data_IF_022769889103
#
_entry.id   IF_022769889103
#
_cell.length_a   1.000
_cell.length_b   1.000
_cell.length_c   1.000
_cell.angle_alpha   90.00
_cell.angle_beta   90.00
_cell.angle_gamma   90.00
#
_symmetry.space_group_name_H-M   'P 1'
#
loop_
_entity.id
_entity.type
_entity.pdbx_description
1 polymer ?
#
# COMPACT_ATOMS: atom_id res chain seq x y z
N UNK A 1 2.91 6.36 16.83
CA UNK A 1 3.74 7.95 16.25
C UNK A 1 2.51 8.77 15.87
N UNK A 2 1.80 9.94 15.88
CA UNK A 2 0.88 10.63 16.00
C UNK A 2 0.18 10.44 14.57
N UNK A 3 -1.19 9.79 14.08
CA UNK A 3 -1.73 9.79 13.04
C UNK A 3 -2.02 10.94 12.09
N UNK A 4 -1.53 11.93 10.96
CA UNK A 4 -2.35 13.07 10.22
C UNK A 4 -3.17 12.47 9.85
N UNK A 5 -4.59 12.88 10.38
CA UNK A 5 -5.42 12.90 9.30
C UNK A 5 -6.23 13.72 8.33
N UNK A 6 -5.69 13.48 7.17
CA UNK A 6 -6.04 13.99 5.88
C UNK A 6 -7.05 14.28 5.54
N UNK A 7 -8.26 15.68 6.14
CA UNK A 7 -9.23 15.67 4.92
C UNK A 7 -9.01 16.02 3.79
N UNK A 8 -9.92 15.73 3.15
CA UNK A 8 -9.52 16.46 1.27
C UNK A 8 -11.41 16.73 1.10
N UNK A 9 -11.79 17.78 0.71
CA UNK A 9 -12.64 17.97 0.08
C UNK A 9 -12.50 18.19 -1.26
N UNK A 10 -13.18 17.40 -2.37
CA UNK A 10 -13.23 17.62 -3.71
C UNK A 10 -14.49 18.46 -3.73
N UNK A 11 -14.04 19.85 -4.11
CA UNK A 11 -14.61 20.43 -4.89
C UNK A 11 -14.27 20.83 -6.28
N UNK A 12 -14.77 20.53 -7.31
CA UNK A 12 -14.70 20.68 -8.68
C UNK A 12 -14.01 21.97 -9.49
N UNK A 13 -12.89 21.68 -10.05
CA UNK A 13 -12.72 22.82 -11.26
C UNK A 13 -13.13 22.70 -12.40
N UNK A 14 -13.94 23.96 -13.73
CA UNK A 14 -13.44 24.06 -14.88
C UNK A 14 -13.05 25.32 -14.79
N UNK A 15 -11.93 25.30 -15.65
CA UNK A 15 -11.23 26.95 -15.31
C UNK A 15 -11.48 27.28 -16.74
N UNK A 16 -12.17 28.58 -17.42
CA UNK A 16 -11.93 29.27 -18.21
C UNK A 16 -11.11 30.23 -18.18
N UNK A 17 -9.98 30.38 -18.75
CA UNK A 17 -9.09 31.40 -19.29
C UNK A 17 -9.48 32.88 -19.35
N UNK A 18 -9.54 34.00 -19.07
CA UNK A 18 -9.71 35.37 -19.61
C UNK A 18 -8.69 35.55 -20.40
N UNK A 19 -8.58 36.28 -21.49
CA UNK A 19 -8.10 37.42 -22.22
C UNK A 19 -8.46 38.57 -22.50
N UNK A 20 -7.70 39.57 -21.47
CA UNK A 20 -8.25 41.23 -22.17
C UNK A 20 -7.24 41.76 -22.86
N UNK A 21 -7.74 42.52 -23.80
CA UNK A 21 -7.66 43.42 -24.37
C UNK A 21 -6.71 45.08 -24.23
N UNK A 22 -6.67 45.60 -25.31
CA UNK A 22 -6.39 46.97 -25.36
C UNK A 22 -7.26 47.27 -26.67
N UNK A 23 -7.42 48.51 -26.35
CA UNK A 23 -8.27 49.68 -27.19
C UNK A 23 -7.29 50.59 -28.63
N UNK A 24 -8.79 51.11 -29.68
CA UNK A 24 -8.81 52.30 -30.38
C UNK A 24 -7.47 52.87 -31.25
N UNK A 25 -7.77 53.28 -32.29
CA UNK A 25 -7.57 54.37 -32.65
C UNK A 25 -7.96 54.74 -34.12
N UNK A 26 -9.01 55.39 -34.12
CA UNK A 26 -9.25 56.45 -35.77
C UNK A 26 -8.94 56.19 -37.13
N UNK A 27 -9.98 56.83 -37.57
CA UNK A 27 -10.46 57.22 -39.24
C UNK A 27 -9.46 58.10 -39.91
N UNK A 28 -9.04 58.33 -40.75
CA UNK A 28 -9.52 59.36 -41.63
C UNK A 28 -9.32 59.54 -43.46
N UNK A 29 -10.21 59.79 -44.12
CA UNK A 29 -9.47 59.70 -45.74
C UNK A 29 -8.40 60.23 -45.92
N UNK A 30 -8.32 59.88 -47.68
CA UNK A 30 -7.32 60.20 -48.07
C UNK A 30 -7.34 59.72 -49.67
N UNK A 31 -7.68 60.46 -50.67
CA UNK A 31 -7.78 60.00 -52.08
C UNK A 31 -6.31 60.50 -52.37
N UNK A 32 -5.97 59.51 -53.61
CA UNK A 32 -5.22 60.07 -54.47
C UNK A 32 -3.92 59.05 -55.34
N UNK A 33 -4.36 58.53 -56.02
CA UNK A 33 -3.21 58.64 -57.40
C UNK A 33 -2.24 57.13 -57.07
N UNK A 34 -1.68 56.17 -57.86
CA UNK A 34 -0.49 56.16 -58.98
C UNK A 34 0.55 55.80 -58.04
N UNK A 35 0.76 54.28 -58.07
CA UNK A 35 1.45 53.95 -58.96
C UNK A 35 1.71 52.30 -58.55
N UNK A 36 1.93 51.68 -59.96
CA UNK A 36 1.45 50.38 -60.28
C UNK A 36 2.58 49.70 -60.97
N UNK A 37 3.20 48.76 -59.98
CA UNK A 37 4.41 47.49 -60.25
C UNK A 37 5.82 47.96 -60.63
N UNK A 38 6.50 47.59 -59.23
CA UNK A 38 7.66 47.04 -59.40
C UNK A 38 7.80 46.75 -58.13
N UNK A 39 7.76 45.54 -57.29
CA UNK A 39 7.98 44.68 -56.36
C UNK A 39 8.09 43.39 -56.29
N UNK A 40 8.85 42.67 -57.87
CA UNK A 40 9.28 41.62 -58.01
C UNK A 40 10.46 41.22 -57.08
N UNK A 41 9.94 40.92 -55.33
CA UNK A 41 10.77 40.32 -54.76
C UNK A 41 10.98 39.15 -55.23
N UNK A 42 12.25 39.04 -55.77
CA UNK A 42 13.14 38.02 -56.25
C UNK A 42 12.85 36.46 -55.28
N UNK A 43 12.36 35.81 -55.61
CA UNK A 43 12.40 34.28 -54.88
C UNK A 43 13.66 33.78 -55.26
N UNK A 44 14.58 34.21 -56.02
CA UNK A 44 15.65 33.68 -56.34
C UNK A 44 17.01 33.76 -54.62
N UNK A 45 16.23 35.10 -53.64
CA UNK A 45 16.77 35.51 -52.69
C UNK A 45 16.43 34.76 -51.04
N UNK A 46 14.95 34.14 -51.78
CA UNK A 46 14.46 33.46 -50.63
C UNK A 46 15.20 31.64 -50.23
N UNK A 47 15.28 31.36 -51.95
CA UNK A 47 16.10 30.28 -52.34
C UNK A 47 17.48 30.37 -51.88
N UNK A 48 18.38 31.47 -51.95
CA UNK A 48 19.63 31.40 -51.80
C UNK A 48 19.76 31.32 -50.09
N UNK A 49 19.06 30.93 -49.19
CA UNK A 49 19.33 31.28 -47.78
C UNK A 49 18.62 29.98 -47.37
N UNK A 50 17.80 29.64 -47.75
CA UNK A 50 17.02 27.81 -47.62
C UNK A 50 18.15 26.81 -47.51
N UNK A 51 18.57 26.95 -48.69
CA UNK A 51 20.19 25.86 -49.54
C UNK A 51 21.22 25.88 -48.25
N UNK A 52 22.08 26.90 -47.56
CA UNK A 52 22.94 26.65 -47.01
C UNK A 52 22.26 26.50 -45.23
N UNK A 53 21.06 26.73 -44.94
CA UNK A 53 20.34 26.45 -44.05
C UNK A 53 19.80 24.88 -43.77
N UNK A 54 19.58 24.59 -44.85
CA UNK A 54 19.10 23.00 -44.90
C UNK A 54 20.49 22.20 -45.12
N UNK A 55 21.74 22.80 -45.32
CA UNK A 55 22.88 21.96 -45.60
C UNK A 55 23.76 21.90 -44.23
N UNK A 56 23.36 22.74 -43.05
CA UNK A 56 23.92 23.50 -41.84
C UNK A 56 23.16 22.35 -41.15
N UNK A 57 21.69 22.26 -41.84
CA UNK A 57 20.97 20.53 -40.65
C UNK A 57 21.17 19.66 -41.29
N UNK A 58 21.61 19.31 -42.34
CA UNK A 58 22.00 18.04 -42.81
C UNK A 58 23.19 17.54 -42.20
N UNK A 59 24.46 18.29 -42.56
CA UNK A 59 25.80 18.39 -41.93
C UNK A 59 25.64 17.52 -40.09
N UNK A 60 25.07 19.30 -39.73
CA UNK A 60 24.70 18.38 -37.73
C UNK A 60 24.23 17.05 -37.54
N UNK A 61 23.04 16.32 -38.74
CA UNK A 61 22.00 15.26 -38.59
C UNK A 61 23.32 14.31 -38.79
N UNK A 62 24.22 14.16 -39.55
CA UNK A 62 25.34 13.42 -40.35
C UNK A 62 25.83 13.33 -39.47
N UNK A 63 26.56 14.24 -38.54
CA UNK A 63 27.89 14.41 -37.17
C UNK A 63 27.22 13.62 -36.41
N UNK A 64 25.69 14.27 -35.87
CA UNK A 64 25.27 13.26 -34.75
C UNK A 64 25.33 11.42 -35.17
N UNK A 65 24.49 11.66 -36.44
CA UNK A 65 24.45 10.06 -36.66
C UNK A 65 26.05 9.36 -36.82
N UNK A 66 26.78 9.57 -37.00
CA UNK A 66 28.07 9.29 -37.06
C UNK A 66 28.79 9.36 -35.59
N UNK A 67 28.46 10.22 -34.82
CA UNK A 67 28.88 10.25 -33.46
C UNK A 67 27.78 8.93 -32.40
N UNK A 68 26.65 8.68 -33.04
CA UNK A 68 26.02 7.50 -32.18
C UNK A 68 26.62 6.28 -32.94
N UNK A 69 26.97 5.77 -33.98
CA UNK A 69 27.50 4.83 -34.26
C UNK A 69 28.62 4.77 -33.97
N UNK A 70 29.47 5.46 -33.52
CA UNK A 70 30.90 6.06 -33.22
C UNK A 70 30.82 5.07 -31.66
N UNK A 71 29.67 5.94 -30.55
CA UNK A 71 29.28 5.11 -29.49
C UNK A 71 29.07 3.84 -29.16
N UNK A 72 28.02 3.52 -30.21
CA UNK A 72 27.18 1.81 -30.23
C UNK A 72 28.60 1.07 -30.52
N UNK A 73 29.37 1.44 -31.41
CA UNK A 73 30.69 0.95 -31.96
C UNK A 73 31.54 1.17 -30.44
N UNK A 74 32.05 1.32 -29.45
CA UNK A 74 32.65 1.15 -28.72
C UNK A 74 31.77 1.00 -27.66
N UNK A 75 30.34 0.85 -27.71
CA UNK A 75 29.74 0.11 -26.51
C UNK A 75 29.80 -1.67 -27.03
N UNK A 76 29.94 -1.65 -28.29
CA UNK A 76 29.93 -3.38 -28.72
C UNK A 76 31.13 -3.29 -28.45
N UNK A 77 32.73 -3.20 -28.22
CA UNK A 77 33.88 -3.46 -27.99
C UNK A 77 34.22 -3.51 -26.54
N UNK A 78 33.69 -2.55 -26.19
CA UNK A 78 33.49 -3.10 -24.34
C UNK A 78 32.55 -4.21 -24.06
N UNK A 79 31.36 -4.30 -24.89
CA UNK A 79 30.62 -5.77 -24.41
C UNK A 79 31.11 -7.44 -24.24
N UNK A 80 31.89 -6.92 -25.75
CA UNK A 80 32.57 -8.52 -26.26
C UNK A 80 33.95 -8.31 -25.64
N UNK A 81 34.50 -7.12 -24.98
CA UNK A 81 35.70 -8.14 -24.27
C UNK A 81 35.53 -7.91 -22.73
N UNK A 82 34.77 -7.32 -22.52
CA UNK A 82 34.29 -7.03 -20.92
C UNK A 82 34.08 -8.47 -19.58
N UNK A 83 35.17 -9.11 -18.91
CA UNK A 83 34.73 -10.10 -18.66
C UNK A 83 33.86 -10.01 -17.75
N UNK A 84 33.61 -8.40 -16.63
CA UNK A 84 32.73 -8.24 -16.05
C UNK A 84 31.19 -8.50 -16.37
N UNK A 85 31.27 -7.87 -17.79
CA UNK A 85 29.94 -7.99 -18.33
C UNK A 85 29.58 -8.95 -18.83
N UNK A 86 30.47 -10.46 -19.08
CA UNK A 86 29.88 -11.87 -19.36
C UNK A 86 30.06 -12.30 -18.31
N UNK A 87 30.30 -12.34 -17.51
CA UNK A 87 29.62 -12.59 -16.27
C UNK A 87 28.39 -12.11 -14.91
N UNK A 88 28.10 -10.83 -15.51
CA UNK A 88 27.13 -10.43 -15.31
C UNK A 88 25.75 -11.24 -15.85
N UNK A 89 26.10 -11.14 -17.48
CA UNK A 89 25.12 -11.78 -18.41
C UNK A 89 24.88 -13.27 -17.34
N UNK A 90 25.81 -14.03 -17.12
CA UNK A 90 25.36 -15.49 -17.05
C UNK A 90 24.50 -15.57 -15.28
N UNK A 91 25.29 -14.34 -14.79
CA UNK A 91 24.78 -14.27 -13.07
C UNK A 91 23.14 -13.99 -13.09
N UNK A 92 22.94 -13.12 -14.39
CA UNK A 92 21.52 -12.68 -14.75
C UNK A 92 20.84 -13.73 -15.37
N UNK A 93 21.18 -14.24 -16.06
CA UNK A 93 20.64 -15.44 -16.82
C UNK A 93 19.75 -16.68 -15.80
N UNK A 94 20.93 -17.13 -14.92
CA UNK A 94 20.70 -17.64 -13.33
C UNK A 94 19.76 -17.21 -12.76
N UNK A 95 19.26 -15.97 -12.36
CA UNK A 95 18.48 -15.10 -11.34
C UNK A 95 17.42 -14.76 -11.80
N UNK A 96 16.91 -14.58 -13.04
CA UNK A 96 16.02 -13.25 -13.55
C UNK A 96 14.71 -14.15 -13.37
N UNK A 97 14.63 -15.36 -13.63
CA UNK A 97 13.23 -16.21 -13.59
C UNK A 97 12.91 -16.39 -11.78
N UNK A 98 14.43 -16.12 -10.68
CA UNK A 98 13.94 -16.13 -9.35
C UNK A 98 14.07 -14.59 -8.62
N UNK A 99 13.99 -13.91 -9.45
CA UNK A 99 14.10 -12.48 -8.76
C UNK A 99 12.54 -12.09 -9.20
N UNK A 100 11.74 -12.27 -9.70
CA UNK A 100 10.85 -12.00 -10.63
C UNK A 100 10.35 -10.73 -9.86
N UNK A 101 9.88 -9.65 -10.23
CA UNK A 101 9.33 -8.54 -9.32
C UNK A 101 7.58 -8.82 -9.33
N UNK A 102 7.47 -8.49 -8.08
CA UNK A 102 5.69 -9.07 -7.82
C UNK A 102 4.66 -7.85 -8.16
N UNK A 103 3.58 -7.91 -8.31
CA UNK A 103 2.40 -7.26 -8.70
C UNK A 103 2.06 -6.77 -7.64
N UNK A 104 1.67 -5.04 -7.06
CA UNK A 104 1.35 -5.15 -5.67
C UNK A 104 0.11 -5.51 -5.59
N UNK A 105 0.35 -6.26 -4.19
CA UNK A 105 -1.38 -6.67 -3.85
C UNK A 105 -2.14 -5.22 -3.23
N UNK A 106 -3.25 -5.77 -3.72
CA UNK A 106 -4.40 -4.84 -4.02
C UNK A 106 -5.74 -5.03 -3.61
N UNK A 107 -6.09 -4.59 -2.36
CA UNK A 107 -7.64 -5.07 -2.07
C UNK A 107 -8.47 -3.95 -1.25
N UNK A 108 -9.41 -3.64 -1.60
CA UNK A 108 -10.26 -2.21 -1.25
C UNK A 108 -11.55 -3.24 -0.23
N UNK A 109 -11.40 -2.60 1.05
CA UNK A 109 -12.79 -2.84 1.33
C UNK A 109 -13.68 -1.74 1.64
N UNK A 110 -14.94 -1.95 1.83
CA UNK A 110 -16.07 -0.95 2.43
C UNK A 110 -16.82 -1.02 2.88
N UNK A 111 -17.03 -0.10 4.45
CA UNK A 111 -18.08 -0.34 5.27
C UNK A 111 -19.22 0.60 5.38
N UNK A 112 -20.39 0.19 5.09
CA UNK A 112 -21.62 1.52 5.64
C UNK A 112 -22.19 1.27 6.86
N UNK A 113 -22.26 2.43 7.62
CA UNK A 113 -22.88 2.27 8.77
C UNK A 113 -24.23 3.30 8.58
N UNK A 114 -24.98 3.09 9.91
CA UNK A 114 -26.35 3.31 9.76
C UNK A 114 -26.44 4.96 10.77
N UNK A 115 -25.86 5.06 11.91
CA UNK A 115 -25.47 6.31 12.40
C UNK A 115 -24.50 7.21 12.22
N UNK A 116 -24.00 8.34 12.56
CA UNK A 116 -23.04 9.31 12.81
C UNK A 116 -22.61 8.68 13.95
N UNK A 117 -23.21 8.47 15.12
CA UNK A 117 -22.62 7.83 16.66
C UNK A 117 -21.51 6.39 16.48
N UNK A 118 -22.27 5.74 14.90
CA UNK A 118 -21.56 4.77 14.97
C UNK A 118 -20.20 4.66 14.15
N UNK A 119 -20.36 5.85 13.06
CA UNK A 119 -19.22 6.21 12.27
C UNK A 119 -18.20 7.14 13.22
N UNK A 120 -18.43 7.73 14.80
CA UNK A 120 -17.60 8.26 15.10
C UNK A 120 -16.52 7.39 15.86
N UNK A 121 -17.31 6.61 16.25
CA UNK A 121 -17.23 5.16 17.45
C UNK A 121 -16.18 4.14 16.64
N UNK A 122 -16.32 3.30 15.19
CA UNK A 122 -16.03 2.95 14.42
C UNK A 122 -14.71 2.74 14.25
N UNK A 123 -13.54 1.89 14.75
CA UNK A 123 -12.01 1.80 14.82
C UNK A 123 -11.96 0.79 13.39
N UNK A 124 -11.74 1.56 12.37
CA UNK A 124 -11.10 1.44 11.13
C UNK A 124 -10.04 0.00 11.01
N UNK A 125 -9.11 0.23 12.14
CA UNK A 125 -7.41 -0.51 11.72
C UNK A 125 -8.15 -1.71 12.58
N UNK A 126 -9.52 -2.02 13.20
CA UNK A 126 -9.97 -3.25 13.90
C UNK A 126 -10.91 -3.65 12.81
N UNK A 127 -11.37 -2.95 12.14
CA UNK A 127 -12.59 -3.34 11.24
C UNK A 127 -12.00 -3.85 9.79
N UNK A 128 -11.08 -3.49 9.54
CA UNK A 128 -9.75 -3.73 8.37
C UNK A 128 -9.08 -5.12 9.06
N UNK A 129 -8.27 -5.26 9.98
CA UNK A 129 -7.57 -6.52 10.18
C UNK A 129 -8.70 -7.69 10.74
N UNK A 130 -10.38 -7.72 10.51
CA UNK A 130 -11.29 -8.55 10.71
C UNK A 130 -10.77 -9.36 9.21
N UNK A 131 -11.43 -7.98 8.47
CA UNK A 131 -11.42 -7.95 6.97
C UNK A 131 -10.44 -8.88 6.17
N UNK A 132 -9.66 -8.56 6.77
CA UNK A 132 -7.96 -9.39 5.72
C UNK A 132 -7.95 -10.72 6.33
N UNK A 133 -8.36 -11.04 7.74
CA UNK A 133 -8.39 -12.41 8.14
C UNK A 133 -9.49 -13.14 7.21
N UNK A 134 -10.50 -12.95 6.15
CA UNK A 134 -11.31 -13.47 5.18
C UNK A 134 -10.66 -14.14 4.16
N UNK A 135 -9.43 -14.03 4.06
CA UNK A 135 -8.31 -13.95 2.59
C UNK A 135 -7.18 -14.15 3.56
N UNK A 136 -7.03 -14.69 4.54
CA UNK A 136 -5.56 -14.80 5.20
C UNK A 136 -4.89 -15.97 4.84
N UNK A 137 -5.31 -16.95 4.18
CA UNK A 137 -4.69 -18.46 3.33
C UNK A 137 -3.38 -17.72 2.19
N UNK A 138 -4.19 -16.69 1.34
CA UNK A 138 -3.97 -16.45 0.02
C UNK A 138 -3.09 -15.19 0.75
N UNK A 139 -3.16 -13.91 1.66
CA UNK A 139 -2.16 -12.98 1.89
C UNK A 139 -1.24 -13.38 2.41
N UNK A 140 -0.97 -14.98 3.09
CA UNK A 140 -0.15 -15.44 3.58
C UNK A 140 1.24 -16.14 2.60
N UNK A 141 0.47 -16.50 1.83
CA UNK A 141 0.90 -16.93 0.33
C UNK A 141 1.82 -15.84 -0.31
N UNK A 142 1.15 -14.60 -0.73
CA UNK A 142 1.38 -13.53 -1.29
C UNK A 142 2.74 -12.81 -0.63
N UNK A 143 2.57 -13.02 1.03
CA UNK A 143 3.40 -12.21 1.60
C UNK A 143 4.86 -12.78 1.99
N UNK A 144 4.50 -14.14 1.40
CA UNK A 144 5.87 -15.73 1.99
C UNK A 144 6.58 -15.41 0.32
N UNK A 145 5.83 -15.51 -0.46
CA UNK A 145 6.25 -15.24 -1.90
C UNK A 145 7.30 -13.70 -1.91
N UNK A 146 6.52 -12.69 -1.55
CA UNK A 146 7.12 -11.74 -1.92
C UNK A 146 9.09 -11.84 -0.68
N UNK A 147 8.79 -11.81 0.65
CA UNK A 147 9.50 -11.78 1.57
C UNK A 147 11.01 -13.27 1.07
N UNK A 148 10.25 -14.40 0.27
CA UNK A 148 11.45 -15.12 -0.22
C UNK A 148 12.13 -14.65 -1.55
N UNK A 149 11.36 -13.67 -2.33
CA UNK A 149 11.84 -13.01 -3.78
C UNK A 149 12.94 -12.15 -3.20
N UNK A 150 12.85 -11.45 -1.99
CA UNK A 150 13.89 -10.36 -1.24
C UNK A 150 14.98 -11.14 -0.85
N UNK A 151 14.61 -12.10 -0.32
CA UNK A 151 15.59 -12.92 0.36
C UNK A 151 16.59 -13.05 -0.93
N UNK A 152 16.06 -14.32 -1.57
CA UNK A 152 16.89 -14.32 -3.56
C UNK A 152 18.00 -13.17 -4.02
N UNK A 153 17.13 -11.97 -3.85
CA UNK A 153 17.60 -10.89 -4.56
C UNK A 153 18.61 -9.78 -3.50
N UNK A 154 18.55 -10.56 -2.16
CA UNK A 154 19.95 -10.57 -1.19
C UNK A 154 21.09 -11.31 -1.88
N UNK A 155 20.73 -12.30 -2.11
CA UNK A 155 21.49 -13.22 -2.21
C UNK A 155 22.27 -12.87 -3.85
N UNK A 156 21.62 -12.46 -4.99
CA UNK A 156 22.19 -11.80 -6.52
C UNK A 156 22.82 -10.55 -6.02
N UNK A 157 22.50 -9.40 -5.14
CA UNK A 157 23.48 -8.33 -4.61
C UNK A 157 24.51 -8.72 -4.33
N UNK A 158 24.81 -10.23 -3.54
CA UNK A 158 26.18 -10.13 -2.97
C UNK A 158 26.92 -10.79 -4.18
N UNK A 159 26.75 -11.39 -4.72
CA UNK A 159 27.01 -11.80 -6.20
C UNK A 159 27.50 -10.94 -7.29
N UNK A 160 26.72 -10.01 -7.35
CA UNK A 160 26.75 -8.77 -8.10
C UNK A 160 27.31 -8.23 -7.76
N UNK A 161 28.00 -7.64 -6.29
CA UNK A 161 29.19 -6.91 -6.24
C UNK A 161 30.57 -7.54 -5.51
N UNK A 162 29.79 -8.89 -5.83
CA UNK A 162 31.61 -9.78 -5.81
C UNK A 162 31.81 -9.84 -7.45
N UNK A 163 31.29 -9.84 -8.27
CA UNK A 163 31.79 -8.80 -9.54
C UNK A 163 32.19 -7.62 -9.83
N UNK A 164 31.12 -6.56 -9.05
CA UNK A 164 32.23 -5.55 -9.01
C UNK A 164 33.00 -4.90 -8.89
N UNK A 165 33.59 -5.54 -7.53
CA UNK A 165 35.33 -5.95 -6.78
C UNK A 165 36.18 -6.54 -7.76
N UNK A 166 35.93 -7.85 -7.78
CA UNK A 166 36.50 -8.72 -8.66
C UNK A 166 36.74 -8.61 -10.26
N UNK A 167 35.93 -7.81 -10.77
CA UNK A 167 36.33 -7.45 -11.92
C UNK A 167 36.04 -6.63 -13.06
N UNK A 168 35.34 -5.56 -12.68
CA UNK A 168 35.15 -4.14 -12.94
C UNK A 168 35.99 -3.27 -13.46
N UNK A 169 36.26 -3.04 -14.12
CA UNK A 169 37.37 -2.09 -14.36
C UNK A 169 39.09 -3.00 -15.05
N UNK A 170 38.94 -4.14 -15.19
CA UNK A 170 39.94 -4.61 -15.65
C UNK A 170 40.51 -5.51 -16.65
N UNK A 171 38.60 -5.22 -17.48
CA UNK A 171 39.42 -5.89 -19.19
C UNK A 171 39.64 -3.97 -20.08
N UNK A 172 40.20 -4.68 -21.11
CA UNK A 172 40.38 -3.31 -22.02
C UNK A 172 40.10 -3.99 -23.42
N UNK A 173 40.10 -2.98 -24.33
CA UNK A 173 40.26 -2.90 -26.08
C UNK A 173 41.07 -2.35 -26.44
N UNK A 174 42.06 -2.63 -27.76
CA UNK A 174 42.86 -1.70 -28.54
C UNK A 174 42.28 -0.62 -29.21
N UNK A 175 40.96 -0.63 -29.61
CA UNK A 175 40.07 0.31 -29.96
C UNK A 175 39.46 1.00 -29.44
N UNK A 176 39.63 0.79 -28.26
CA UNK A 176 39.11 2.41 -26.75
C UNK A 176 39.92 2.56 -25.66
N UNK A 177 40.18 3.91 -25.38
CA UNK A 177 40.84 4.53 -24.64
C UNK A 177 40.31 3.36 -23.19
N UNK A 178 41.52 3.25 -22.40
CA UNK A 178 41.41 2.60 -20.79
C UNK A 178 40.35 3.36 -20.09
N UNK A 179 40.44 5.12 -20.12
CA UNK A 179 39.39 5.73 -19.05
C UNK A 179 37.89 5.94 -20.08
N UNK A 180 37.93 5.33 -21.23
CA UNK A 180 36.57 5.25 -22.03
C UNK A 180 36.04 3.81 -21.91
N UNK A 181 36.75 3.26 -21.92
CA UNK A 181 36.73 1.68 -21.69
C UNK A 181 35.88 1.47 -20.50
N UNK A 182 36.37 1.79 -19.21
CA UNK A 182 36.00 1.61 -18.07
C UNK A 182 34.86 2.46 -17.79
N UNK A 183 34.79 3.69 -18.11
CA UNK A 183 33.21 5.18 -18.00
C UNK A 183 32.42 3.67 -18.41
N UNK A 184 32.55 3.40 -19.84
CA UNK A 184 30.89 2.31 -20.26
C UNK A 184 31.16 1.05 -20.03
N UNK A 185 32.26 0.23 -19.47
CA UNK A 185 32.32 -0.68 -18.52
C UNK A 185 30.96 -0.86 -17.61
N UNK A 186 31.39 0.20 -16.52
CA UNK A 186 31.10 0.93 -15.48
C UNK A 186 29.13 0.87 -15.50
N UNK A 187 29.35 2.03 -16.48
CA UNK A 187 27.97 2.70 -16.96
C UNK A 187 26.94 0.78 -17.17
N UNK A 188 27.17 0.05 -18.61
CA UNK A 188 26.70 -0.90 -18.77
C UNK A 188 26.64 -1.93 -17.87
N UNK A 189 27.37 -2.09 -17.02
CA UNK A 189 27.59 -3.05 -15.82
C UNK A 189 26.53 -3.12 -14.10
N UNK A 190 26.32 -1.19 -14.28
CA UNK A 190 24.97 -0.98 -13.33
C UNK A 190 23.72 -0.82 -14.37
N UNK A 191 24.08 -0.76 -15.43
CA UNK A 191 22.61 -0.75 -16.19
C UNK A 191 21.87 -2.31 -16.20
N UNK A 192 22.95 -3.17 -16.37
CA UNK A 192 22.44 -4.20 -16.29
C UNK A 192 21.82 -5.22 -14.91
N UNK A 193 22.23 -4.34 -13.88
CA UNK A 193 21.96 -5.17 -12.48
C UNK A 193 20.08 -5.14 -12.55
N UNK A 194 19.69 -6.29 -11.97
CA UNK A 194 18.47 -6.52 -11.91
C UNK A 194 17.89 -5.58 -11.31
N UNK A 195 16.75 -5.39 -11.22
CA UNK A 195 15.97 -4.35 -10.31
C UNK A 195 15.40 -5.06 -9.05
N UNK A 196 15.66 -4.09 -7.77
CA UNK A 196 15.03 -4.52 -6.90
C UNK A 196 14.09 -4.55 -6.94
N UNK A 197 13.63 -6.18 -6.27
CA UNK A 197 11.94 -6.03 -6.07
C UNK A 197 11.10 -6.10 -4.91
N UNK A 198 11.09 -4.77 -4.58
CA UNK A 198 10.34 -4.44 -3.58
C UNK A 198 8.61 -4.77 -3.15
N UNK A 199 8.88 -5.22 -2.02
CA UNK A 199 7.20 -5.98 -2.13
C UNK A 199 6.21 -4.94 -1.61
N UNK A 200 5.36 -4.67 -2.44
CA UNK A 200 4.12 -3.44 -2.57
C UNK A 200 3.29 -4.09 -1.88
N UNK A 201 2.22 -3.02 -1.32
CA UNK A 201 0.65 -3.36 -1.02
C UNK A 201 0.22 -2.12 -1.06
N UNK A 202 -1.50 -2.04 -1.66
CA UNK A 202 -2.26 -1.24 -1.14
C UNK A 202 -3.45 -1.98 -0.37
N UNK A 203 -3.84 -1.69 0.42
CA UNK A 203 -4.88 -2.29 0.98
C UNK A 203 -5.45 -1.44 1.71
N UNK A 204 -6.57 -0.99 1.71
CA UNK A 204 -7.66 -0.24 1.82
C UNK A 204 -8.90 -0.28 2.35
N UNK A 205 -9.49 0.62 3.74
CA UNK A 205 -10.87 0.63 3.98
C UNK A 205 -11.62 1.83 4.01
N UNK A 206 -12.81 1.98 3.46
CA UNK A 206 -13.50 2.96 3.36
C UNK A 206 -14.85 2.86 4.25
N UNK A 207 -15.15 3.92 5.18
CA UNK A 207 -16.08 3.99 6.03
C UNK A 207 -16.89 4.95 5.61
N UNK A 208 -18.22 4.64 5.37
CA UNK A 208 -19.33 5.89 4.52
C UNK A 208 -20.32 5.89 5.86
N UNK A 209 -20.35 7.30 5.56
CA UNK A 209 -22.55 7.41 6.19
C UNK A 209 -23.43 8.19 5.50
N UNK A 210 -24.15 8.22 5.12
CA UNK A 210 -25.40 9.07 5.42
C UNK A 210 -26.38 9.41 5.87
N UNK A 211 -26.83 10.29 6.35
CA UNK A 211 -27.96 10.62 7.26
C UNK A 211 -29.02 10.16 6.64
N UNK A 212 -30.40 9.39 7.49
CA UNK A 212 -31.38 9.28 6.70
C UNK A 212 -32.49 10.06 5.98
N UNK A 213 -31.93 11.50 6.14
CA UNK A 213 -32.81 12.96 5.24
C UNK A 213 -31.67 13.22 3.79
N UNK A 214 -30.41 12.39 3.82
CA UNK A 214 -29.23 12.67 2.51
C UNK A 214 -28.88 13.99 2.78
N UNK A 215 -28.82 14.52 3.59
CA UNK A 215 -28.46 15.98 3.98
C UNK A 215 -27.04 15.97 4.07
N UNK A 216 -25.97 15.54 5.07
CA UNK A 216 -24.62 15.22 4.90
C UNK A 216 -24.38 14.00 5.02
N UNK A 217 -22.70 13.90 4.29
CA UNK A 217 -22.25 12.94 3.83
C UNK A 217 -21.08 12.71 4.50
N UNK A 218 -20.52 11.24 5.08
CA UNK A 218 -19.52 11.21 6.24
C UNK A 218 -18.70 10.20 5.30
N UNK A 219 -17.00 10.17 5.38
CA UNK A 219 -16.61 9.10 4.73
C UNK A 219 -15.08 9.20 5.59
N UNK A 220 -14.30 8.39 5.32
CA UNK A 220 -13.27 8.07 6.54
C UNK A 220 -11.97 6.91 5.49
N UNK A 221 -10.90 6.96 5.40
CA UNK A 221 -10.24 6.09 4.45
C UNK A 221 -9.22 5.92 5.65
N UNK A 222 -8.59 4.23 5.52
CA UNK A 222 -7.94 3.89 6.25
C UNK A 222 -6.60 3.30 4.76
N UNK A 223 -5.63 3.26 5.18
CA UNK A 223 -4.48 2.82 4.05
C UNK A 223 -3.38 1.74 4.60
N UNK A 224 -2.57 0.95 4.07
CA UNK A 224 -1.64 0.20 4.88
C UNK A 224 -0.92 -0.58 3.78
N UNK A 225 0.25 -0.29 3.67
CA UNK A 225 1.17 -0.57 2.88
C UNK A 225 1.71 -2.23 3.72
N UNK A 226 3.06 -2.69 2.28
CA UNK A 226 3.33 -4.48 2.92
C UNK A 226 3.36 -4.19 4.10
N UNK A 227 4.25 -3.34 4.90
CA UNK A 227 4.58 -3.34 5.85
C UNK A 227 3.82 -3.50 7.16
N UNK A 228 2.86 -2.44 6.94
CA UNK A 228 1.68 -2.42 7.76
C UNK A 228 0.50 -4.05 7.43
N UNK A 229 0.50 -4.47 6.14
CA UNK A 229 -0.48 -5.46 5.93
C UNK A 229 -0.09 -6.90 6.71
N UNK A 230 1.65 -6.86 7.05
CA UNK A 230 1.96 -7.85 7.19
C UNK A 230 2.35 -7.88 8.91
N UNK A 231 2.32 -6.65 9.26
CA UNK A 231 2.18 -6.86 10.99
C UNK A 231 0.71 -6.87 11.37
N UNK A 232 -0.18 -5.97 10.54
CA UNK A 232 -1.45 -5.95 11.04
C UNK A 232 -2.03 -7.42 11.06
N UNK A 233 -1.61 -8.23 9.72
CA UNK A 233 -2.02 -9.51 9.37
C UNK A 233 -1.76 -10.85 10.75
N UNK A 234 -0.35 -10.55 10.96
CA UNK A 234 -0.21 -11.34 12.27
C UNK A 234 -0.34 -10.71 13.51
N UNK A 235 -0.97 -9.48 13.87
CA UNK A 235 -1.60 -9.13 15.27
C UNK A 235 -2.87 -9.79 15.44
N UNK A 236 -3.68 -9.36 13.94
CA UNK A 236 -5.00 -10.17 13.83
C UNK A 236 -5.12 -11.79 14.75
N UNK A 237 -4.13 -12.50 13.61
CA UNK A 237 -4.10 -13.86 14.03
C UNK A 237 -3.52 -13.93 15.38
N UNK A 238 -2.47 -13.54 16.05
CA UNK A 238 -2.53 -13.61 17.67
C UNK A 238 -3.75 -13.45 18.13
N UNK A 239 -4.59 -12.44 18.08
CA UNK A 239 -5.88 -11.98 18.50
C UNK A 239 -7.09 -13.12 19.09
N UNK A 240 -6.78 -13.72 17.23
CA UNK A 240 -7.75 -14.86 17.00
C UNK A 240 -7.25 -15.82 17.91
N UNK A 241 -6.59 -16.15 17.95
CA UNK A 241 -5.55 -17.29 18.53
C UNK A 241 -5.74 -17.21 20.24
N UNK A 242 -5.25 -16.52 20.91
CA UNK A 242 -5.97 -15.36 22.21
C UNK A 242 -7.40 -16.10 22.52
N UNK A 243 -8.12 -15.32 21.67
CA UNK A 243 -9.78 -15.75 21.40
C UNK A 243 -10.08 -16.82 21.66
N UNK A 244 -9.40 -17.72 21.00
CA UNK A 244 -9.69 -19.35 20.77
C UNK A 244 -9.26 -20.12 22.41
N UNK A 245 -8.52 -19.54 22.99
CA UNK A 245 -7.50 -20.53 24.53
C UNK A 245 -8.81 -20.69 25.57
N UNK A 246 -8.14 -21.81 26.12
CA UNK A 246 -9.73 -22.33 26.83
C UNK A 246 -9.37 -21.31 27.87
N UNK A 247 -8.55 -20.37 28.05
CA UNK A 247 -9.07 -19.32 29.54
C UNK A 247 -9.81 -18.30 28.85
N UNK A 248 -9.31 -17.53 28.12
CA UNK A 248 -10.27 -16.78 27.13
C UNK A 248 -11.35 -17.09 27.06
N UNK A 249 -11.84 -18.30 26.62
CA UNK A 249 -13.18 -18.73 26.62
C UNK A 249 -14.14 -18.92 27.91
N UNK A 250 -12.66 -19.51 28.78
CA UNK A 250 -14.15 -19.05 30.28
C UNK A 250 -13.89 -17.87 31.33
N UNK A 251 -12.62 -16.82 30.82
CA UNK A 251 -13.04 -15.59 30.94
C UNK A 251 -14.29 -15.15 30.44
N UNK A 252 -14.46 -15.35 29.05
CA UNK A 252 -16.17 -14.92 28.25
C UNK A 252 -16.76 -15.49 28.88
N UNK A 253 -17.15 -17.14 29.26
CA UNK A 253 -18.10 -17.32 29.87
C UNK A 253 -18.79 -16.56 31.31
N UNK A 254 -17.14 -16.03 31.83
CA UNK A 254 -17.62 -15.75 33.10
C UNK A 254 -18.07 -14.15 33.07
N UNK A 255 -17.77 -13.26 32.06
CA UNK A 255 -18.43 -11.97 31.52
C UNK A 255 -19.77 -12.03 31.30
N UNK A 256 -19.69 -13.12 30.47
CA UNK A 256 -21.49 -12.99 30.12
C UNK A 256 -22.49 -13.34 31.41
N UNK A 257 -21.95 -13.16 33.42
CA UNK A 257 -23.00 -13.19 34.26
C UNK A 257 -22.80 -11.72 34.38
N UNK A 258 -23.87 -10.85 33.49
CA UNK A 258 -24.10 -9.23 33.78
C UNK A 258 -25.07 -9.37 34.64
N UNK A 259 -24.72 -7.85 35.75
CA UNK A 259 -25.93 -7.58 36.12
C UNK A 259 -27.16 -7.93 36.13
N UNK A 260 -27.85 -7.95 35.32
CA UNK A 260 -29.41 -8.05 34.42
C UNK A 260 -29.61 -9.49 34.58
N UNK A 261 -28.96 -10.63 34.00
CA UNK A 261 -28.98 -11.90 33.89
C UNK A 261 -29.13 -12.55 35.48
N UNK A 262 -27.85 -12.00 36.30
CA UNK A 262 -27.70 -12.21 37.90
C UNK A 262 -29.43 -11.89 38.57
N UNK A 263 -30.02 -10.69 38.19
CA UNK A 263 -30.76 -10.61 38.56
C UNK A 263 -32.45 -11.47 38.34
N UNK A 264 -32.15 -11.74 37.31
CA UNK A 264 -33.10 -12.67 36.84
C UNK A 264 -33.11 -13.91 37.38
N UNK A 265 -31.60 -14.25 37.37
CA UNK A 265 -31.89 -15.74 38.23
C UNK A 265 -31.74 -15.41 39.42
N UNK A 266 -31.65 -14.18 40.60
CA UNK A 266 -32.60 -14.47 41.82
C UNK A 266 -33.50 -14.10 41.87
N UNK A 267 -34.33 -13.62 40.84
CA UNK A 267 -35.71 -13.26 40.96
C UNK A 267 -36.37 -15.13 40.68
N UNK A 268 -36.46 -16.01 39.76
CA UNK A 268 -36.41 -16.90 39.66
C UNK A 268 -36.28 -17.44 40.04
N UNK A 269 -35.28 -17.81 41.32
CA UNK A 269 -35.40 -18.44 42.14
C UNK A 269 -36.00 -17.94 44.01
N UNK A 270 -36.96 -17.22 43.45
CA UNK A 270 -37.42 -16.55 44.69
C UNK A 270 -36.47 -15.15 45.56
N UNK A 271 -35.40 -15.03 45.53
CA UNK A 271 -34.69 -14.94 46.37
C UNK A 271 -33.92 -15.65 47.57
N UNK A 272 -34.32 -17.11 47.02
CA UNK A 272 -33.66 -17.96 48.13
C UNK A 272 -32.51 -19.07 47.31
N UNK A 273 -31.93 -19.40 48.28
CA UNK A 273 -30.91 -20.46 48.17
C UNK A 273 -31.58 -21.93 47.77
N UNK A 274 -30.90 -22.40 46.31
CA UNK A 274 -31.79 -23.71 45.46
C UNK A 274 -31.26 -25.15 46.32
N UNK A 275 -30.44 -24.93 47.07
CA UNK A 275 -29.67 -26.18 48.14
C UNK A 275 -30.55 -25.66 49.15
N UNK A 276 -30.34 -25.03 50.19
CA UNK A 276 -31.06 -25.31 51.78
C UNK A 276 -31.96 -24.16 51.49
N UNK A 277 -33.08 -23.44 50.95
CA UNK A 277 -34.01 -22.59 51.18
C UNK A 277 -33.52 -21.39 51.77
N UNK A 278 -32.38 -21.05 52.26
CA UNK A 278 -32.48 -20.10 52.76
C UNK A 278 -32.44 -18.46 52.32
N UNK A 279 -33.48 -17.15 52.31
CA UNK A 279 -33.84 -16.43 52.06
C UNK A 279 -32.65 -15.10 52.49
N UNK A 280 -32.75 -14.15 51.14
CA UNK A 280 -32.23 -13.01 51.44
C UNK A 280 -32.80 -12.06 51.86
N UNK A 281 -33.96 -12.25 52.30
CA UNK A 281 -35.31 -11.47 53.59
C UNK A 281 -34.93 -11.51 54.97
N UNK A 282 -33.62 -12.39 55.55
CA UNK A 282 -33.60 -12.85 56.72
C UNK A 282 -32.44 -11.77 57.29
N UNK A 283 -32.27 -11.03 56.32
CA UNK A 283 -30.80 -9.79 56.72
C UNK A 283 -29.77 -10.34 56.75
N UNK A 284 -29.47 -11.81 57.20
CA UNK A 284 -28.11 -12.10 57.44
C UNK A 284 -27.19 -13.27 56.29
N UNK A 285 -28.31 -13.48 55.11
CA UNK A 285 -27.93 -14.76 53.93
C UNK A 285 -28.26 -14.07 53.00
N UNK A 286 -26.63 -13.74 52.26
CA UNK A 286 -25.71 -13.52 51.10
C UNK A 286 -25.80 -14.53 50.12
N UNK A 287 -26.28 -14.18 49.47
CA UNK A 287 -27.00 -15.05 47.89
C UNK A 287 -25.72 -14.65 47.00
N UNK A 288 -25.57 -15.78 46.37
CA UNK A 288 -24.80 -15.86 45.23
C UNK A 288 -25.50 -16.26 44.33
N UNK A 289 -24.52 -15.90 42.60
CA UNK A 289 -25.37 -16.70 41.48
C UNK A 289 -24.31 -17.59 40.89
N UNK A 290 -24.25 -18.81 40.82
CA UNK A 290 -22.98 -19.87 40.38
C UNK A 290 -23.69 -20.63 39.55
N UNK A 291 -22.60 -21.21 38.69
CA UNK A 291 -23.65 -22.17 37.59
C UNK A 291 -23.27 -23.94 38.55
N UNK A 292 -24.01 -24.59 38.00
CA UNK A 292 -24.21 -25.67 38.52
C UNK A 292 -22.89 -26.66 37.61
N UNK A 293 -22.88 -26.86 36.32
CA UNK A 293 -21.53 -27.23 35.94
C UNK A 293 -20.26 -25.77 36.23
N UNK A 294 -19.52 -26.19 36.49
CA UNK A 294 -18.70 -25.09 36.76
C UNK A 294 -17.58 -24.70 35.15
N UNK A 295 -17.46 -23.42 35.27
CA UNK A 295 -16.68 -22.94 34.29
C UNK A 295 -15.46 -23.76 33.52
N UNK A 296 -14.77 -24.03 34.41
CA UNK A 296 -14.01 -25.30 34.48
C UNK A 296 -13.62 -26.12 34.22
N UNK A 297 -15.01 -27.29 34.22
CA UNK A 297 -15.66 -28.01 33.49
C UNK A 297 -16.53 -27.52 32.16
N UNK A 298 -16.32 -26.68 31.28
CA UNK A 298 -17.25 -25.97 30.25
C UNK A 298 -18.40 -26.15 30.28
N UNK A 299 -19.29 -25.40 31.53
CA UNK A 299 -20.03 -25.34 32.17
C UNK A 299 -20.17 -23.79 31.26
N UNK A 300 -21.78 -23.59 30.95
CA UNK A 300 -22.29 -22.39 30.20
C UNK A 300 -22.78 -21.44 30.44
N UNK A 301 -22.36 -19.98 30.65
CA UNK A 301 -23.18 -19.43 31.49
C UNK A 301 -24.68 -18.61 30.49
N UNK A 302 -25.66 -19.74 30.88
CA UNK A 302 -26.96 -19.78 30.52
C UNK A 302 -27.96 -20.16 31.41
N UNK A 303 -29.78 -19.68 31.70
CA UNK A 303 -30.14 -19.72 33.00
C UNK A 303 -30.97 -21.11 33.77
N UNK A 304 -30.45 -22.06 32.60
CA UNK A 304 -30.48 -23.25 32.69
C UNK A 304 -29.25 -24.34 33.80
N UNK A 305 -28.12 -23.55 33.29
CA UNK A 305 -26.90 -24.29 34.05
C UNK A 305 -26.49 -22.93 35.52
N UNK A 306 -27.48 -21.80 35.78
CA UNK A 306 -27.29 -21.03 36.45
C UNK A 306 -28.27 -21.55 38.02
N UNK A 307 -27.68 -21.13 39.17
CA UNK A 307 -28.77 -21.12 40.36
C UNK A 307 -27.83 -20.49 41.72
N UNK A 308 -28.96 -20.02 42.25
CA UNK A 308 -28.82 -19.33 43.26
C UNK A 308 -28.48 -19.65 45.00
N UNK A 309 -26.93 -19.42 44.94
CA UNK A 309 -26.68 -20.31 46.10
C UNK A 309 -26.57 -19.06 47.51
N UNK A 310 -26.76 -19.63 49.03
CA UNK A 310 -26.51 -19.12 50.10
C UNK A 310 -24.47 -18.68 50.51
N UNK A 311 -24.00 -18.09 50.47
CA UNK A 311 -22.76 -18.10 51.02
C UNK A 311 -22.13 -19.57 51.53
N UNK A 312 -22.99 -20.06 52.46
CA UNK A 312 -22.27 -21.79 53.11
C UNK A 312 -22.50 -22.56 52.05
N UNK A 313 -23.58 -22.75 51.49
CA UNK A 313 -24.10 -23.79 50.25
C UNK A 313 -22.86 -23.36 49.60
N UNK A 314 -22.44 -22.21 48.42
CA UNK A 314 -21.80 -21.80 47.59
C UNK A 314 -20.25 -22.44 47.86
N UNK A 315 -19.50 -22.46 49.56
CA UNK A 315 -18.40 -22.38 50.01
C UNK A 315 -18.52 -24.58 50.00
N UNK A 316 -19.43 -24.89 50.26
CA UNK A 316 -19.81 -26.18 50.38
C UNK A 316 -19.65 -26.67 52.00
N UNK A 317 -20.13 -25.33 52.86
CA UNK A 317 -19.52 -25.37 54.27
C UNK A 317 -21.44 -26.19 54.62
#
# INVERSE_FOLDING_TARGET
MPTAIHWQETNGAQGGMISKSIAQANSWGGSGTRDSWDAAISLESATSLVTPALLVVLVGLALAAAWGLLVLSRRRFVSSASQALAQLDDLNSRWRMQVIPQTPIRLNYAVSVDSKAKFDRLDLASRMSLSILESEGWLEQEIQLRLATQARFAMYRFDFEALEYGLLGRSSHPRVSAEKFASIERKEFLHRKLDDPVPAANVSTRMTYSSPQGRNSYSSRLEWNFEQLRYSLAVAQKARANQSTTAALRQRERTLMTPGLRTKILRRDGFRCRMCGASANDGTTNLHVDHIIPVSLDGRTVPENLQTLCQSCNLGA
#
